data_IF_473979435534
#
_entry.id   IF_473979435534
#
_cell.length_a   1.000
_cell.length_b   1.000
_cell.length_c   1.000
_cell.angle_alpha   90.00
_cell.angle_beta   90.00
_cell.angle_gamma   90.00
#
_symmetry.space_group_name_H-M   'P 1'
#
loop_
_entity.id
_entity.type
_entity.pdbx_description
1 polymer ?
#
# COMPACT_ATOMS: atom_id res chain seq x y z
N UNK A 1 10.16 14.52 -6.59
CA UNK A 1 9.69 14.30 -7.85
C UNK A 1 9.73 16.06 -8.16
N UNK A 2 9.84 16.79 -9.24
CA UNK A 2 10.00 18.38 -8.62
C UNK A 2 8.52 18.57 -9.84
N UNK A 3 7.40 19.39 -9.40
CA UNK A 3 6.55 19.81 -10.44
C UNK A 3 7.35 20.51 -12.01
N UNK A 4 8.36 20.97 -12.03
CA UNK A 4 9.16 21.50 -13.09
C UNK A 4 9.41 20.71 -14.16
N UNK A 5 9.37 19.20 -13.58
CA UNK A 5 10.62 18.22 -13.57
C UNK A 5 9.43 17.23 -15.14
N UNK A 6 8.14 17.69 -14.83
CA UNK A 6 7.17 17.17 -15.83
C UNK A 6 5.81 17.74 -16.36
N UNK A 7 6.42 17.91 -17.71
CA UNK A 7 6.06 18.70 -19.02
C UNK A 7 4.67 17.93 -20.21
N UNK A 8 4.03 16.78 -19.48
CA UNK A 8 3.51 16.01 -20.45
C UNK A 8 3.43 14.87 -19.11
N UNK A 9 1.89 13.79 -19.36
CA UNK A 9 1.28 12.35 -18.82
C UNK A 9 2.24 11.57 -18.85
N UNK A 10 2.83 10.88 -17.98
CA UNK A 10 3.72 10.12 -18.01
C UNK A 10 3.26 8.66 -17.99
N UNK A 11 3.69 8.17 -19.18
CA UNK A 11 3.92 6.13 -18.96
C UNK A 11 4.22 5.96 -17.70
N UNK A 12 3.66 4.70 -17.39
CA UNK A 12 3.62 4.27 -15.71
C UNK A 12 3.94 2.54 -16.07
N UNK A 13 4.53 1.64 -15.52
CA UNK A 13 5.05 0.44 -16.03
C UNK A 13 4.64 -0.01 -14.61
N UNK A 14 3.78 -0.95 -14.68
CA UNK A 14 2.85 -1.26 -13.59
C UNK A 14 3.40 -3.28 -13.13
N UNK A 15 3.95 -3.73 -12.45
CA UNK A 15 4.41 -5.34 -12.37
C UNK A 15 3.04 -6.04 -12.00
N UNK A 16 2.49 -6.76 -12.42
CA UNK A 16 1.26 -7.38 -12.88
C UNK A 16 1.49 -8.98 -12.19
N UNK A 17 2.31 -9.98 -12.41
CA UNK A 17 2.63 -11.26 -12.20
C UNK A 17 4.10 -11.50 -12.68
N UNK A 18 4.82 -12.79 -11.90
CA UNK A 18 5.63 -13.41 -12.49
C UNK A 18 5.69 -15.17 -12.59
N UNK A 19 5.68 -15.69 -13.26
CA UNK A 19 5.67 -17.23 -13.51
C UNK A 19 6.91 -17.47 -14.64
N UNK A 20 6.52 -18.62 -14.64
CA UNK A 20 7.67 -19.86 -15.53
C UNK A 20 6.98 -19.64 -17.12
N UNK A 21 5.62 -19.45 -16.90
CA UNK A 21 4.84 -19.01 -18.29
C UNK A 21 3.45 -18.66 -17.45
N UNK A 22 3.63 -17.24 -18.84
CA UNK A 22 2.44 -16.34 -18.85
C UNK A 22 1.58 -16.44 -20.09
N UNK A 23 -0.02 -16.58 -20.28
CA UNK A 23 -0.48 -17.04 -20.80
C UNK A 23 -1.49 -15.51 -21.06
N UNK A 24 -1.43 -15.27 -22.48
CA UNK A 24 -2.95 -13.73 -22.60
C UNK A 24 -3.30 -13.67 -23.87
N UNK A 25 -4.30 -12.77 -24.18
CA UNK A 25 -5.14 -12.99 -24.87
C UNK A 25 -4.97 -11.26 -25.75
N UNK A 26 -5.10 -11.43 -26.96
CA UNK A 26 -4.56 -9.90 -27.27
C UNK A 26 -6.24 -10.00 -27.72
N UNK A 27 -6.80 -8.79 -27.34
CA UNK A 27 -8.18 -8.67 -28.20
C UNK A 27 -8.14 -7.57 -29.18
N UNK A 28 -7.01 -6.96 -29.52
CA UNK A 28 -7.22 -6.31 -31.10
C UNK A 28 -5.84 -6.47 -31.72
N UNK A 29 -5.32 -6.00 -32.79
CA UNK A 29 -4.05 -6.02 -33.15
C UNK A 29 -2.83 -5.52 -31.99
N UNK A 30 -1.92 -5.83 -32.02
CA UNK A 30 -0.64 -5.15 -31.45
C UNK A 30 0.38 -5.56 -31.97
N UNK A 31 1.45 -4.74 -32.48
CA UNK A 31 3.23 -4.88 -33.02
C UNK A 31 3.62 -5.46 -32.06
N UNK A 32 4.69 -6.26 -32.08
CA UNK A 32 5.23 -7.15 -30.95
C UNK A 32 7.17 -6.25 -31.72
N UNK A 33 7.65 -6.02 -30.00
CA UNK A 33 9.04 -5.86 -30.47
C UNK A 33 9.68 -6.53 -29.39
N UNK A 34 10.76 -7.33 -30.23
CA UNK A 34 11.14 -8.07 -29.66
C UNK A 34 12.78 -8.36 -29.64
N UNK A 35 13.56 -7.80 -28.09
CA UNK A 35 14.56 -7.57 -28.14
C UNK A 35 15.56 -8.93 -27.74
N UNK A 36 16.74 -9.31 -29.16
CA UNK A 36 17.47 -10.29 -28.76
C UNK A 36 18.47 -10.32 -27.89
N UNK A 37 19.41 -10.93 -27.39
CA UNK A 37 20.11 -11.11 -26.39
C UNK A 37 21.20 -10.74 -26.76
N UNK A 38 22.16 -11.30 -27.83
CA UNK A 38 23.03 -11.24 -28.33
C UNK A 38 23.83 -9.62 -28.98
N UNK A 39 22.51 -8.73 -29.40
CA UNK A 39 22.22 -7.56 -30.25
C UNK A 39 21.49 -7.10 -29.64
N UNK A 40 21.26 -6.37 -28.56
CA UNK A 40 20.20 -4.85 -28.17
C UNK A 40 19.87 -4.17 -29.36
N UNK A 41 20.87 -4.01 -30.24
CA UNK A 41 19.95 -3.28 -31.34
C UNK A 41 19.43 -4.15 -32.70
N UNK A 42 19.10 -5.10 -32.54
CA UNK A 42 18.20 -5.95 -33.43
C UNK A 42 17.09 -6.16 -32.34
N UNK A 43 15.95 -5.59 -33.22
CA UNK A 43 14.79 -5.62 -33.46
C UNK A 43 14.18 -6.25 -34.06
N UNK A 44 13.13 -7.22 -33.53
CA UNK A 44 12.13 -7.59 -34.67
C UNK A 44 10.81 -6.93 -34.41
N UNK A 45 10.26 -6.60 -35.64
CA UNK A 45 8.77 -6.01 -35.76
C UNK A 45 7.87 -6.97 -36.37
N UNK A 46 6.73 -7.51 -36.12
CA UNK A 46 5.72 -7.75 -36.89
C UNK A 46 4.83 -7.70 -36.39
N UNK A 47 3.37 -7.47 -36.92
CA UNK A 47 1.56 -7.11 -36.20
C UNK A 47 0.99 -8.46 -35.68
N UNK A 48 0.81 -8.94 -34.58
CA UNK A 48 0.00 -9.72 -34.44
C UNK A 48 -1.48 -9.29 -34.21
N UNK A 49 -2.31 -10.44 -34.61
CA UNK A 49 -3.75 -10.23 -35.12
C UNK A 49 -4.29 -10.23 -33.44
N UNK A 50 -5.03 -10.26 -33.20
CA UNK A 50 -6.55 -10.56 -32.49
C UNK A 50 -6.21 -12.04 -32.02
N UNK A 51 -6.01 -12.77 -30.32
CA UNK A 51 -5.90 -13.75 -30.45
C UNK A 51 -5.12 -14.57 -29.24
N UNK A 52 -4.77 -15.62 -28.67
CA UNK A 52 -4.46 -16.58 -27.53
C UNK A 52 -2.79 -16.51 -27.38
N UNK A 53 -1.83 -15.82 -26.63
CA UNK A 53 -0.40 -16.21 -27.10
C UNK A 53 -0.09 -17.13 -25.26
N UNK A 54 1.59 -17.38 -25.26
CA UNK A 54 2.20 -17.96 -24.39
C UNK A 54 3.47 -16.95 -24.66
N UNK A 55 4.19 -16.71 -23.44
CA UNK A 55 5.58 -17.21 -23.05
C UNK A 55 5.90 -17.75 -22.35
N UNK A 56 6.78 -18.41 -22.55
CA UNK A 56 7.56 -19.26 -21.13
C UNK A 56 8.85 -18.91 -21.15
N UNK A 57 9.53 -18.76 -19.41
CA UNK A 57 11.11 -18.97 -19.26
C UNK A 57 12.06 -20.12 -19.70
N UNK A 58 13.06 -19.47 -20.71
CA UNK A 58 13.80 -20.72 -20.95
C UNK A 58 15.25 -20.19 -20.99
N UNK A 59 16.31 -20.38 -19.57
CA UNK A 59 17.36 -20.84 -19.51
C UNK A 59 18.07 -18.54 -19.55
N UNK A 60 17.10 -17.72 -19.23
CA UNK A 60 17.52 -16.82 -18.85
C UNK A 60 16.72 -15.83 -19.84
N UNK A 61 16.18 -16.62 -20.77
CA UNK A 61 15.29 -15.65 -22.04
C UNK A 61 13.94 -16.48 -21.78
N UNK A 62 13.11 -15.53 -23.16
CA UNK A 62 12.04 -15.36 -23.12
C UNK A 62 11.42 -16.39 -24.50
N UNK A 63 10.75 -17.35 -23.91
CA UNK A 63 10.81 -18.39 -25.22
C UNK A 63 9.46 -18.02 -25.75
N UNK A 64 8.96 -17.37 -27.42
CA UNK A 64 7.97 -17.50 -27.81
C UNK A 64 7.53 -17.53 -29.11
N UNK A 65 6.83 -18.50 -29.61
CA UNK A 65 6.67 -18.83 -31.19
C UNK A 65 8.21 -19.39 -32.03
N UNK A 66 8.66 -20.07 -31.15
CA UNK A 66 9.87 -20.85 -31.20
C UNK A 66 11.10 -19.90 -31.73
N UNK A 67 11.51 -19.05 -31.12
CA UNK A 67 11.89 -18.02 -30.88
C UNK A 67 12.55 -17.78 -29.50
N UNK A 68 13.74 -16.81 -29.18
CA UNK A 68 14.08 -16.66 -27.78
C UNK A 68 14.79 -14.99 -27.64
N UNK A 69 13.80 -14.45 -26.96
CA UNK A 69 13.60 -12.69 -26.42
C UNK A 69 14.96 -12.77 -25.81
N UNK A 70 15.73 -11.48 -24.98
CA UNK A 70 16.10 -11.23 -23.79
C UNK A 70 14.50 -10.02 -23.59
N UNK A 71 13.56 -9.86 -23.95
CA UNK A 71 12.55 -8.87 -23.23
C UNK A 71 11.66 -8.86 -24.94
N UNK A 72 10.22 -8.77 -24.47
CA UNK A 72 9.18 -8.42 -24.97
C UNK A 72 8.06 -7.39 -25.10
N UNK A 73 7.82 -6.59 -26.07
CA UNK A 73 6.96 -5.45 -25.95
C UNK A 73 5.86 -5.83 -27.10
N UNK A 74 4.11 -6.05 -26.28
CA UNK A 74 3.45 -6.02 -27.41
C UNK A 74 2.64 -4.55 -27.10
N UNK A 75 3.05 -3.87 -28.25
CA UNK A 75 2.13 -2.51 -28.23
C UNK A 75 1.23 -2.37 -29.04
N UNK A 76 -0.04 -2.09 -28.32
CA UNK A 76 -0.97 -1.66 -29.59
C UNK A 76 -1.25 -1.20 -30.63
N UNK A 77 -1.90 -1.37 -31.21
CA UNK A 77 -1.98 -0.67 -32.72
C UNK A 77 -3.26 0.18 -32.89
N UNK A 78 -3.84 0.11 -31.99
CA UNK A 78 -5.25 1.35 -31.44
C UNK A 78 -4.74 1.79 -29.83
N UNK A 79 -5.13 3.14 -29.99
CA UNK A 79 -5.49 3.60 -28.53
C UNK A 79 -6.17 2.77 -27.58
N UNK A 80 -7.23 2.53 -28.06
CA UNK A 80 -8.10 1.41 -27.24
C UNK A 80 -7.72 -0.13 -27.29
N UNK A 81 -6.09 -0.67 -27.38
CA UNK A 81 -5.96 -2.03 -27.12
C UNK A 81 -5.97 -2.21 -26.12
N UNK A 82 -6.36 -3.32 -25.56
CA UNK A 82 -6.72 -4.35 -24.69
C UNK A 82 -6.13 -5.75 -24.73
N UNK A 83 -5.67 -6.15 -23.65
CA UNK A 83 -5.35 -7.47 -23.33
C UNK A 83 -5.95 -7.84 -22.02
N UNK A 84 -5.53 -9.62 -22.20
CA UNK A 84 -6.42 -10.20 -20.53
C UNK A 84 -5.26 -11.34 -20.37
N UNK A 85 -4.77 -11.19 -19.30
CA UNK A 85 -4.05 -12.02 -18.66
C UNK A 85 -4.55 -12.96 -18.13
N UNK A 86 -3.99 -14.42 -17.64
CA UNK A 86 -5.28 -14.89 -17.06
C UNK A 86 -4.62 -15.20 -15.29
N UNK A 87 -4.77 -16.09 -14.61
CA UNK A 87 -4.12 -16.05 -13.62
C UNK A 87 -3.61 -15.35 -12.60
N UNK A 88 -3.96 -13.78 -12.45
CA UNK A 88 -3.79 -12.92 -12.00
C UNK A 88 -3.47 -13.19 -10.41
N UNK A 89 -2.96 -13.13 -9.70
CA UNK A 89 -2.99 -12.84 -7.72
C UNK A 89 -3.12 -11.74 -7.76
N UNK A 90 -4.44 -11.52 -6.98
CA UNK A 90 -4.78 -10.47 -6.40
C UNK A 90 -5.03 -10.66 -4.61
N UNK A 91 -4.53 -9.83 -3.78
CA UNK A 91 -4.91 -9.83 -2.34
C UNK A 91 -4.12 -10.61 -1.48
N UNK A 92 -2.38 -10.75 -2.10
CA UNK A 92 -1.50 -11.52 -1.48
C UNK A 92 -1.25 -11.33 0.14
N UNK A 93 -1.19 -12.75 0.36
CA UNK A 93 -0.59 -12.72 2.05
C UNK A 93 -2.32 -12.07 2.60
N UNK A 94 -2.91 -11.54 2.26
CA UNK A 94 -4.55 -11.56 2.70
C UNK A 94 -5.59 -12.64 2.72
N UNK A 95 -6.45 -12.82 3.43
CA UNK A 95 -7.51 -13.85 3.89
C UNK A 95 -8.27 -14.11 2.88
N UNK A 96 -8.15 -13.14 1.69
CA UNK A 96 -8.97 -12.90 0.32
C UNK A 96 -8.50 -12.92 -0.47
N UNK A 97 -7.13 -13.54 -0.64
CA UNK A 97 -5.88 -14.38 -1.86
C UNK A 97 -6.51 -14.71 -2.84
N UNK A 98 -6.77 -14.60 -4.10
CA UNK A 98 -7.47 -15.73 -5.09
C UNK A 98 -6.55 -14.96 -5.99
N UNK A 99 -6.67 -15.88 -7.70
CA UNK A 99 -6.60 -15.61 -8.52
C UNK A 99 -7.57 -15.43 -9.53
N UNK A 100 -7.49 -14.63 -10.51
CA UNK A 100 -8.60 -14.06 -11.38
C UNK A 100 -8.18 -13.97 -12.98
N UNK A 101 -8.92 -13.82 -13.76
CA UNK A 101 -8.41 -13.13 -15.13
C UNK A 101 -8.78 -11.92 -14.79
N UNK A 102 -7.96 -10.70 -15.42
CA UNK A 102 -8.09 -9.42 -15.84
C UNK A 102 -7.49 -8.97 -16.89
N UNK A 103 -8.69 -8.10 -17.23
CA UNK A 103 -8.11 -7.37 -18.46
C UNK A 103 -7.70 -6.07 -18.49
N UNK A 104 -6.73 -5.78 -19.28
CA UNK A 104 -5.60 -4.30 -19.24
C UNK A 104 -5.76 -3.52 -20.69
N UNK A 105 -5.62 -2.37 -20.31
CA UNK A 105 -5.41 -1.09 -21.68
C UNK A 105 -3.89 -0.74 -21.94
N UNK A 106 -3.69 -0.94 -22.45
CA UNK A 106 -2.28 -0.19 -23.16
C UNK A 106 -1.10 -1.44 -23.74
N UNK A 107 0.06 -1.62 -23.54
CA UNK A 107 1.17 -2.28 -23.57
C UNK A 107 1.07 -3.01 -22.71
N UNK A 108 1.59 -4.53 -22.96
CA UNK A 108 2.20 -5.36 -22.19
C UNK A 108 3.49 -5.59 -22.53
N UNK A 109 4.38 -5.53 -21.69
CA UNK A 109 5.91 -6.27 -21.68
C UNK A 109 5.76 -7.71 -21.01
N UNK A 110 6.80 -8.26 -21.28
CA UNK A 110 7.29 -9.16 -21.07
C UNK A 110 9.28 -9.11 -20.27
N UNK A 111 9.28 -9.43 -19.21
CA UNK A 111 10.49 -9.58 -19.00
C UNK A 111 11.18 -10.51 -17.95
N UNK A 112 12.38 -10.81 -17.82
CA UNK A 112 12.99 -11.64 -17.44
C UNK A 112 13.38 -11.34 -15.57
N UNK A 113 13.21 -11.97 -14.77
CA UNK A 113 13.52 -11.58 -13.14
C UNK A 113 13.47 -12.61 -12.28
N UNK A 114 14.58 -13.16 -11.60
CA UNK A 114 14.70 -14.16 -10.24
C UNK A 114 14.14 -15.44 -11.22
N UNK A 115 14.87 -15.85 -12.57
CA UNK A 115 13.96 -17.24 -13.15
C UNK A 115 12.86 -17.50 -13.27
N UNK A 116 12.27 -16.30 -13.71
CA UNK A 116 10.64 -16.34 -14.19
C UNK A 116 10.80 -15.54 -15.18
N UNK A 117 9.55 -15.12 -16.14
CA UNK A 117 8.69 -13.92 -16.25
C UNK A 117 8.24 -13.14 -15.82
N UNK A 118 7.87 -11.78 -15.82
CA UNK A 118 7.02 -10.51 -15.10
C UNK A 118 6.53 -10.04 -16.38
N UNK A 119 5.17 -10.20 -16.33
CA UNK A 119 4.55 -9.44 -17.03
C UNK A 119 3.86 -7.99 -16.35
N UNK A 120 4.58 -7.34 -17.14
CA UNK A 120 4.26 -5.56 -17.13
C UNK A 120 3.30 -5.03 -17.92
N UNK A 121 2.59 -4.35 -17.23
CA UNK A 121 1.19 -3.14 -18.06
C UNK A 121 1.97 -2.37 -17.87
N UNK A 122 1.96 -1.62 -18.90
CA UNK A 122 2.77 0.09 -19.71
C UNK A 122 1.35 0.75 -19.68
N UNK A 123 1.17 2.33 -19.08
CA UNK A 123 -0.26 2.40 -19.12
C UNK A 123 0.20 4.25 -18.94
N UNK A 124 -0.61 4.94 -19.70
CA UNK A 124 -1.37 6.36 -19.19
C UNK A 124 -1.37 6.53 -17.90
N UNK A 125 -0.51 7.37 -17.13
CA UNK A 125 -0.82 8.06 -15.86
C UNK A 125 -2.42 7.88 -15.47
N UNK A 126 -3.14 8.85 -16.30
CA UNK A 126 -4.73 8.91 -15.91
C UNK A 126 -5.77 7.80 -15.96
N UNK A 127 -5.12 6.83 -16.98
CA UNK A 127 -5.69 5.34 -17.19
C UNK A 127 -5.63 4.29 -16.54
N UNK A 128 -4.40 4.64 -16.04
CA UNK A 128 -3.76 3.97 -14.49
C UNK A 128 -4.66 4.44 -13.33
N UNK A 129 -4.59 5.28 -12.84
CA UNK A 129 -5.94 6.10 -11.67
C UNK A 129 -7.10 5.57 -12.20
N UNK A 130 -7.64 5.35 -13.37
CA UNK A 130 -9.12 5.16 -13.24
C UNK A 130 -9.02 3.73 -12.77
N UNK A 131 -8.32 2.65 -13.22
CA UNK A 131 -8.14 1.62 -12.74
C UNK A 131 -7.53 1.42 -10.64
N UNK A 132 -6.74 2.18 -10.62
CA UNK A 132 -7.05 2.32 -8.83
C UNK A 132 -7.61 2.69 -8.23
N UNK A 133 -8.99 4.20 -8.71
CA UNK A 133 -9.97 4.91 -7.52
C UNK A 133 -10.96 3.55 -8.00
N UNK A 134 -11.23 3.07 -9.20
CA UNK A 134 -11.96 1.93 -9.17
C UNK A 134 -11.77 0.75 -8.32
N UNK A 135 -10.30 0.18 -8.13
CA UNK A 135 -10.27 -0.79 -7.49
C UNK A 135 -9.87 -0.37 -5.74
N UNK A 136 -9.73 0.68 -5.64
CA UNK A 136 -9.60 0.89 -4.10
C UNK A 136 -10.78 1.38 -3.49
N UNK A 137 -11.85 2.17 -4.00
CA UNK A 137 -13.05 2.42 -3.75
C UNK A 137 -13.97 1.83 -4.43
N UNK A 138 -15.42 2.05 -3.39
CA UNK A 138 -16.37 1.75 -4.65
C UNK A 138 -16.66 2.75 -5.91
N UNK A 139 -16.70 2.45 -7.04
CA UNK A 139 -17.01 3.19 -8.05
C UNK A 139 -18.06 4.03 -7.97
N UNK A 140 -18.95 4.10 -7.18
CA UNK A 140 -20.35 4.78 -6.80
C UNK A 140 -20.05 5.98 -6.01
N UNK A 141 -18.92 6.03 -5.07
CA UNK A 141 -18.76 6.60 -3.90
C UNK A 141 -18.87 8.65 -4.41
N UNK A 142 -19.12 9.18 -3.15
CA UNK A 142 -19.23 10.46 -3.51
C UNK A 142 -18.51 11.09 -4.54
N UNK A 143 -18.72 12.28 -5.23
CA UNK A 143 -17.79 12.54 -6.45
C UNK A 143 -16.91 13.13 -5.57
N UNK A 144 -16.73 13.95 -4.51
CA UNK A 144 -15.61 15.02 -3.79
C UNK A 144 -14.62 14.32 -3.60
N UNK A 145 -15.69 13.19 -2.58
CA UNK A 145 -14.29 11.88 -1.91
C UNK A 145 -13.33 10.95 -3.50
N UNK A 146 -14.29 11.13 -4.31
CA UNK A 146 -13.03 10.24 -5.58
C UNK A 146 -12.31 11.36 -5.99
N UNK A 147 -12.78 12.96 -5.78
CA UNK A 147 -11.87 13.94 -6.89
C UNK A 147 -10.49 14.09 -5.71
N UNK A 148 -10.91 13.97 -4.59
CA UNK A 148 -9.66 13.65 -3.23
C UNK A 148 -8.41 12.65 -3.54
N UNK A 149 -9.29 11.56 -3.47
CA UNK A 149 -8.49 10.54 -3.89
C UNK A 149 -7.99 10.30 -5.17
N UNK A 150 -8.13 11.16 -6.39
CA UNK A 150 -7.53 10.88 -7.64
C UNK A 150 -6.39 11.78 -7.05
N UNK A 151 -6.58 13.36 -6.74
CA UNK A 151 -5.44 14.19 -6.53
C UNK A 151 -4.11 13.78 -5.31
N UNK A 152 -4.86 12.33 -4.21
CA UNK A 152 -3.74 12.09 -3.72
C UNK A 152 -3.10 10.80 -4.46
N UNK A 153 -3.24 9.79 -5.47
CA UNK A 153 -3.09 9.15 -5.30
C UNK A 153 -2.08 9.30 -6.74
N UNK A 154 -2.43 10.31 -7.48
CA UNK A 154 -1.84 10.76 -8.48
C UNK A 154 -0.29 11.65 -7.88
N UNK A 155 -0.60 12.38 -6.59
CA UNK A 155 0.69 12.74 -5.68
C UNK A 155 1.89 11.65 -5.66
N UNK A 156 0.97 10.76 -4.72
CA UNK A 156 1.95 9.45 -4.34
C UNK A 156 2.81 9.23 -5.09
N UNK A 157 1.83 8.40 -6.66
CA UNK A 157 2.73 8.04 -7.43
C UNK A 157 3.72 8.78 -7.81
N UNK A 158 3.66 9.82 -8.14
CA UNK A 158 4.80 10.66 -8.81
C UNK A 158 5.95 11.21 -7.70
N UNK A 159 5.18 10.87 -6.57
CA UNK A 159 6.39 11.08 -5.63
C UNK A 159 7.23 9.69 -5.83
N UNK A 160 6.87 8.57 -5.82
CA UNK A 160 7.45 7.31 -5.84
C UNK A 160 8.22 7.39 -6.43
N UNK A 161 8.13 7.77 -7.97
CA UNK A 161 8.52 7.47 -9.15
C UNK A 161 10.08 8.80 -9.19
N UNK A 162 9.79 10.05 -8.69
CA UNK A 162 10.73 10.92 -8.37
C UNK A 162 11.81 10.57 -7.49
N UNK A 163 12.05 9.55 -6.74
CA UNK A 163 13.32 8.94 -5.60
C UNK A 163 13.89 8.02 -6.70
N UNK A 164 13.33 7.58 -7.56
CA UNK A 164 14.08 6.22 -8.31
C UNK A 164 15.31 7.50 -9.24
N UNK A 165 14.75 8.59 -9.60
CA UNK A 165 15.72 9.28 -10.76
C UNK A 165 17.14 9.59 -9.68
N UNK A 166 16.65 10.05 -8.16
CA UNK A 166 17.40 10.39 -7.58
C UNK A 166 18.75 9.46 -7.30
N UNK A 167 18.15 8.72 -7.18
CA UNK A 167 18.84 7.13 -6.98
C UNK A 167 19.75 6.10 -7.85
N UNK A 168 19.76 6.48 -9.22
CA UNK A 168 20.05 6.51 -10.17
C UNK A 168 21.54 7.42 -11.01
N UNK A 169 21.03 8.73 -10.01
CA UNK A 169 22.27 9.65 -10.21
C UNK A 169 23.41 9.87 -9.46
N UNK A 170 23.14 9.51 -8.00
CA UNK A 170 23.84 9.10 -7.20
C UNK A 170 24.19 7.27 -7.09
N UNK A 171 25.50 7.22 -7.29
CA UNK A 171 25.72 5.97 -6.98
C UNK A 171 25.60 5.04 -6.07
N UNK A 172 25.23 3.71 -5.73
CA UNK A 172 24.99 3.53 -4.91
C UNK A 172 25.11 3.44 -3.78
N UNK A 173 24.73 4.65 -2.62
CA UNK A 173 24.98 4.75 -1.32
C UNK A 173 23.44 3.88 -0.97
N UNK A 174 23.23 2.78 -1.45
CA UNK A 174 22.15 1.81 -0.65
C UNK A 174 22.66 1.93 1.08
N UNK A 175 21.36 2.51 1.56
CA UNK A 175 21.54 2.16 2.75
C UNK A 175 21.55 0.92 2.99
N UNK A 176 23.03 0.73 3.15
CA UNK A 176 23.12 -1.17 3.87
C UNK A 176 21.66 -2.03 4.14
N UNK A 177 20.75 -2.43 3.29
CA UNK A 177 19.80 -3.84 4.03
C UNK A 177 20.63 -4.47 4.72
N UNK A 178 20.25 -3.98 6.49
CA UNK A 178 21.15 -4.93 7.08
C UNK A 178 20.46 -6.14 7.11
N UNK A 179 20.23 -6.82 6.06
CA UNK A 179 19.64 -8.49 5.91
C UNK A 179 21.34 -9.58 5.97
N UNK A 180 21.93 -9.44 7.39
CA UNK A 180 22.90 -9.86 8.08
C UNK A 180 21.80 -10.61 9.11
N UNK A 181 21.58 -12.06 9.10
CA UNK A 181 21.84 -12.47 10.37
C UNK A 181 22.60 -12.36 11.07
N UNK A 182 22.91 -11.52 12.06
CA UNK A 182 24.24 -11.95 13.51
C UNK A 182 24.71 -13.19 13.57
N UNK A 183 25.29 -14.09 13.54
CA UNK A 183 25.28 -15.41 14.55
C UNK A 183 25.39 -14.18 15.99
N UNK A 184 24.78 -15.16 16.84
CA UNK A 184 24.35 -14.47 18.03
C UNK A 184 26.04 -14.27 18.89
N UNK A 185 26.11 -12.78 18.89
CA UNK A 185 26.89 -12.54 20.06
C UNK A 185 27.05 -13.25 21.24
N UNK A 186 28.12 -13.83 21.03
CA UNK A 186 28.60 -14.35 22.74
C UNK A 186 29.23 -12.81 23.96
N UNK A 187 28.02 -12.43 24.19
CA UNK A 187 27.92 -11.25 24.69
C UNK A 187 26.93 -10.85 25.68
N UNK A 188 26.25 -11.36 26.75
CA UNK A 188 25.60 -10.68 27.46
C UNK A 188 25.23 -9.36 27.64
N UNK A 189 24.75 -8.35 27.20
CA UNK A 189 24.63 -7.12 27.59
C UNK A 189 23.06 -6.96 28.07
N UNK A 190 22.60 -7.04 29.34
CA UNK A 190 21.48 -7.47 29.62
C UNK A 190 20.06 -6.30 29.09
N UNK A 191 20.39 -5.97 27.52
CA UNK A 191 19.47 -5.19 26.88
C UNK A 191 18.58 -6.08 25.83
N UNK A 192 17.86 -5.99 25.97
CA UNK A 192 17.11 -6.71 24.97
C UNK A 192 17.15 -6.57 23.41
N UNK A 193 17.54 -7.31 22.71
CA UNK A 193 17.51 -7.37 21.70
C UNK A 193 16.54 -6.44 20.67
N UNK A 194 17.01 -5.78 19.93
CA UNK A 194 16.23 -4.60 19.43
C UNK A 194 16.08 -4.93 17.68
N UNK A 195 14.96 -4.80 17.07
CA UNK A 195 14.73 -5.12 15.67
C UNK A 195 13.83 -4.14 14.97
N UNK A 196 14.18 -3.13 14.82
CA UNK A 196 13.57 -1.64 14.28
C UNK A 196 13.48 -1.69 12.71
N UNK A 197 11.86 -2.14 12.16
CA UNK A 197 12.33 -2.05 10.37
C UNK A 197 10.90 -1.40 10.27
N UNK A 198 10.61 -0.95 8.81
CA UNK A 198 10.01 -0.44 8.10
C UNK A 198 9.96 -0.85 7.07
N UNK A 199 8.79 -0.50 5.92
CA UNK A 199 8.69 -1.04 4.69
C UNK A 199 8.35 0.13 3.85
N UNK A 200 9.49 0.46 3.22
CA UNK A 200 9.31 1.42 2.37
C UNK A 200 9.18 0.42 0.46
N UNK A 201 8.98 1.13 0.24
CA UNK A 201 8.73 0.90 -1.88
C UNK A 201 9.71 0.12 -1.95
N UNK A 202 9.83 -1.01 -1.70
CA UNK A 202 11.22 -1.89 -1.36
C UNK A 202 11.89 -2.01 -3.51
N UNK A 203 12.65 -1.38 -4.13
CA UNK A 203 12.88 -1.00 -5.28
C UNK A 203 12.27 -2.09 -5.90
N UNK A 204 11.21 -1.72 -7.02
CA UNK A 204 11.05 -2.57 -7.82
C UNK A 204 11.85 -1.97 -9.04
N UNK A 205 12.98 -3.22 -9.29
CA UNK A 205 14.41 -2.37 -10.32
C UNK A 205 13.64 -2.59 -11.55
N UNK A 206 12.55 -3.38 -11.91
CA UNK A 206 11.79 -3.85 -13.32
C UNK A 206 10.94 -3.00 -14.03
N UNK A 207 10.16 -2.09 -12.77
CA UNK A 207 8.68 -1.78 -13.05
C UNK A 207 8.94 -0.20 -12.22
N UNK A 208 7.55 0.83 -12.06
CA UNK A 208 7.42 1.69 -11.18
C UNK A 208 6.84 1.13 -10.37
N UNK A 209 5.66 0.46 -10.20
CA UNK A 209 4.71 -0.15 -9.03
C UNK A 209 4.15 -1.21 -9.44
N UNK A 210 3.92 -2.32 -8.18
CA UNK A 210 3.17 -3.70 -8.58
C UNK A 210 1.59 -3.06 -7.97
N UNK A 211 0.77 -4.35 -8.60
CA UNK A 211 -0.50 -3.64 -8.76
C UNK A 211 -1.43 -4.70 -7.28
N UNK A 212 -0.69 -4.67 -6.58
CA UNK A 212 -1.22 -4.90 -5.44
C UNK A 212 -1.16 -3.79 -4.38
N UNK A 213 -2.25 -3.82 -2.92
CA UNK A 213 -1.62 -3.18 -1.88
C UNK A 213 -0.40 -2.98 -1.20
N UNK A 214 0.53 -3.34 -1.39
CA UNK A 214 1.88 -2.74 -1.69
C UNK A 214 2.09 -1.31 -1.79
N UNK A 215 1.51 -1.61 -3.37
CA UNK A 215 1.79 0.21 -3.96
C UNK A 215 0.76 0.53 -3.52
N UNK A 216 -0.52 0.33 -5.13
CA UNK A 216 -1.54 0.70 -5.04
C UNK A 216 -2.52 -0.55 -5.65
N UNK A 217 -3.38 -0.51 -4.86
CA UNK A 217 -4.19 -2.02 -5.68
C UNK A 217 -4.93 -1.51 -7.26
N UNK A 218 -4.29 -1.99 -8.25
CA UNK A 218 -4.59 -1.98 -9.43
C UNK A 218 -4.92 -3.34 -10.42
N UNK A 219 -6.53 -3.61 -10.34
CA UNK A 219 -6.82 -4.45 -11.22
C UNK A 219 -7.83 -4.09 -12.35
N UNK A 220 -6.60 -3.78 -13.61
CA UNK A 220 -6.83 -3.77 -14.98
C UNK A 220 -7.87 -2.60 -14.71
N UNK A 221 -8.81 -3.03 -16.04
CA UNK A 221 -9.98 -2.45 -16.42
C UNK A 221 -11.10 -3.53 -15.89
N UNK A 222 -11.93 -2.77 -14.69
CA UNK A 222 -13.45 -2.81 -14.58
C UNK A 222 -14.52 -3.04 -15.37
N UNK A 223 -15.35 -3.58 -15.61
CA UNK A 223 -16.79 -4.07 -16.28
C UNK A 223 -17.61 -2.95 -16.11
N UNK A 224 -17.48 -2.18 -15.15
CA UNK A 224 -18.42 -1.57 -14.55
C UNK A 224 -18.54 0.45 -15.15
N UNK A 225 -18.84 0.62 -16.00
CA UNK A 225 -19.08 1.99 -16.53
C UNK A 225 -19.77 2.93 -15.09
N UNK A 226 -18.29 4.10 -14.91
CA UNK A 226 -18.71 4.56 -13.99
C UNK A 226 -18.40 6.02 -13.73
N UNK A 227 -19.53 6.61 -14.35
CA UNK A 227 -19.68 8.18 -14.41
C UNK A 227 -19.16 9.40 -13.60
N UNK A 228 -19.35 8.80 -11.88
CA UNK A 228 -18.51 9.42 -11.06
C UNK A 228 -17.37 9.00 -11.01
N UNK A 229 -16.23 8.21 -11.32
CA UNK A 229 -14.91 8.09 -11.76
C UNK A 229 -14.42 8.83 -12.62
N UNK A 230 -15.32 8.63 -14.23
CA UNK A 230 -14.86 9.43 -14.89
C UNK A 230 -14.60 11.12 -15.11
N UNK A 231 -15.72 11.49 -13.78
CA UNK A 231 -16.08 12.93 -13.82
C UNK A 231 -14.90 13.46 -12.51
N UNK A 232 -14.75 12.69 -11.68
CA UNK A 232 -13.34 12.70 -10.81
C UNK A 232 -12.13 13.02 -10.99
N UNK A 233 -11.73 11.90 -12.18
CA UNK A 233 -10.95 11.83 -12.56
C UNK A 233 -10.71 13.11 -13.81
N UNK A 234 -11.58 13.10 -14.86
CA UNK A 234 -11.23 14.57 -15.23
C UNK A 234 -11.23 15.69 -15.46
N UNK A 235 -12.08 16.22 -13.94
CA UNK A 235 -12.37 17.69 -13.53
C UNK A 235 -11.38 17.33 -12.15
N UNK A 236 -10.38 16.74 -11.59
CA UNK A 236 -8.85 16.93 -11.33
C UNK A 236 -7.31 16.18 -12.30
N UNK A 237 -7.52 16.00 -13.55
CA UNK A 237 -6.44 16.00 -14.48
C UNK A 237 -5.35 16.70 -14.24
N UNK A 238 -3.92 15.94 -13.94
CA UNK A 238 -2.72 16.49 -13.76
C UNK A 238 -2.59 17.04 -12.42
N UNK A 239 -4.24 17.48 -11.73
CA UNK A 239 -3.70 18.17 -10.42
C UNK A 239 -3.13 17.05 -9.06
N UNK A 240 -2.36 17.70 -8.42
CA UNK A 240 -1.28 17.05 -7.69
C UNK A 240 -1.51 18.16 -6.05
N UNK A 241 -0.64 17.19 -5.03
CA UNK A 241 -0.43 18.40 -3.95
C UNK A 241 1.03 18.30 -4.21
N UNK A 242 1.45 19.78 -3.21
CA UNK A 242 2.72 19.94 -3.15
C UNK A 242 2.75 21.05 -1.83
N UNK A 243 3.97 20.38 -1.75
CA UNK A 243 4.66 21.21 -0.04
C UNK A 243 6.19 22.08 -0.56
N UNK A 244 5.80 23.03 -0.93
CA UNK A 244 6.72 24.14 -1.74
C UNK A 244 6.79 23.67 -3.14
N UNK A 245 7.96 23.12 -3.83
CA UNK A 245 8.44 22.63 -5.39
C UNK A 245 8.30 21.28 -5.49
N UNK A 246 8.13 20.67 -4.04
CA UNK A 246 8.32 19.43 -4.33
C UNK A 246 6.32 18.44 -4.13
N UNK A 247 6.28 17.37 -5.31
CA UNK A 247 5.37 16.47 -4.67
C UNK A 247 5.30 15.85 -3.74
N UNK A 248 3.89 15.82 -2.98
CA UNK A 248 4.17 15.37 -1.55
C UNK A 248 3.73 13.47 -2.11
N UNK A 249 4.70 12.91 -0.59
CA UNK A 249 4.14 11.73 -0.50
C UNK A 249 3.55 11.52 -0.04
N UNK A 250 1.20 11.68 -0.43
CA UNK A 250 0.09 11.99 -0.20
C UNK A 250 -0.21 10.33 0.34
N UNK A 251 0.26 9.84 1.46
CA UNK A 251 -0.05 8.35 2.28
C UNK A 251 -1.78 8.84 2.62
N UNK A 252 -2.50 7.47 2.60
CA UNK A 252 -3.28 7.37 2.76
C UNK A 252 -3.96 6.05 3.76
N UNK A 253 -4.84 5.73 4.50
CA UNK A 253 -5.13 4.35 5.01
C UNK A 253 -6.83 4.44 5.29
N UNK A 254 -7.19 3.08 5.22
CA UNK A 254 -8.81 3.15 5.49
C UNK A 254 -9.65 3.56 6.59
N UNK A 255 -8.65 3.57 7.80
CA UNK A 255 -9.47 4.84 8.99
C UNK A 255 -8.50 4.86 10.34
N UNK A 256 -8.44 5.96 10.77
CA UNK A 256 -7.07 6.46 11.49
C UNK A 256 -7.94 6.45 12.64
N UNK A 257 -8.69 5.70 12.75
CA UNK A 257 -9.43 5.72 14.80
C UNK A 257 -9.39 7.17 15.55
N UNK A 258 -9.76 8.13 14.70
CA UNK A 258 -10.44 9.76 14.94
C UNK A 258 -8.74 10.59 15.25
N UNK A 259 -7.50 9.91 15.23
CA UNK A 259 -6.35 10.40 15.12
C UNK A 259 -5.39 9.94 14.12
N UNK A 260 -5.21 11.03 13.05
CA UNK A 260 -4.30 10.50 12.09
C UNK A 260 -2.73 10.84 12.80
N UNK A 261 -2.16 9.68 11.88
CA UNK A 261 -0.37 9.48 12.17
C UNK A 261 0.85 10.41 12.00
N UNK A 262 1.89 10.51 12.18
CA UNK A 262 2.80 10.97 11.70
C UNK A 262 3.26 10.21 10.56
N UNK A 263 4.10 10.42 9.85
CA UNK A 263 4.72 9.64 8.75
C UNK A 263 6.14 8.93 9.79
N UNK A 264 6.81 9.68 10.40
CA UNK A 264 8.06 9.23 11.01
C UNK A 264 7.75 8.18 11.95
N UNK A 265 6.56 7.84 12.50
CA UNK A 265 6.04 6.86 13.19
C UNK A 265 5.83 5.50 12.45
N UNK A 266 6.07 5.72 11.48
CA UNK A 266 5.55 4.22 10.25
C UNK A 266 6.78 4.27 9.50
N UNK A 267 7.33 4.91 9.30
CA UNK A 267 8.72 4.93 8.11
C UNK A 267 10.04 5.35 8.88
N UNK A 268 10.93 6.06 7.66
CA UNK A 268 12.05 6.88 8.27
C UNK A 268 11.91 7.27 9.11
N UNK A 269 12.83 7.72 10.20
CA UNK A 269 12.68 8.98 11.04
C UNK A 269 13.07 10.47 10.41
N UNK A 270 11.98 10.58 9.09
CA UNK A 270 11.77 11.79 8.49
C UNK A 270 10.93 12.62 9.10
N UNK A 271 10.44 13.57 9.32
CA UNK A 271 9.44 14.63 9.54
C UNK A 271 9.17 15.38 8.92
N UNK A 272 7.88 15.07 7.73
CA UNK A 272 7.04 15.38 6.83
C UNK A 272 5.77 16.78 7.41
N UNK A 273 6.09 17.58 7.24
CA UNK A 273 5.11 18.71 7.85
C UNK A 273 3.99 19.03 7.23
N UNK A 274 3.72 17.77 6.36
CA UNK A 274 2.02 17.52 5.77
C UNK A 274 1.65 16.37 6.16
N UNK A 275 1.95 15.33 6.67
CA UNK A 275 1.84 13.83 7.43
C UNK A 275 1.97 14.03 9.11
N UNK A 276 1.05 14.52 9.29
CA UNK A 276 1.20 14.88 11.19
C UNK A 276 0.12 14.35 11.60
N UNK A 277 0.39 13.94 12.63
CA UNK A 277 -0.33 12.98 14.18
C UNK A 277 -1.60 14.87 14.17
N UNK A 278 -3.15 14.55 13.77
CA UNK A 278 -4.53 15.54 13.99
C UNK A 278 -5.16 15.02 14.36
N UNK A 279 -6.44 15.37 15.06
CA UNK A 279 -7.71 14.96 15.13
C UNK A 279 -8.88 14.52 13.82
N UNK A 280 -9.13 13.94 13.88
CA UNK A 280 -10.29 13.70 12.31
C UNK A 280 -11.47 14.24 13.05
N UNK A 281 -11.59 15.75 13.29
CA UNK A 281 -12.95 16.51 13.04
C UNK A 281 -12.29 17.97 12.94
N UNK A 282 -13.48 18.61 12.64
CA UNK A 282 -13.65 19.83 12.36
C UNK A 282 -14.70 20.61 13.44
N UNK A 283 -14.79 21.51 14.18
CA UNK A 283 -13.40 21.74 14.81
C UNK A 283 -12.96 21.23 15.48
N UNK A 284 -11.67 20.79 15.36
CA UNK A 284 -10.52 20.23 15.72
C UNK A 284 -10.77 20.56 18.18
N UNK A 285 -11.05 19.15 18.41
CA UNK A 285 -10.82 19.18 19.91
C UNK A 285 -9.85 19.76 20.37
N UNK A 286 -9.92 19.94 22.12
CA UNK A 286 -8.81 20.44 22.58
C UNK A 286 -7.85 18.78 22.83
N UNK A 287 -6.76 19.39 22.74
CA UNK A 287 -5.38 18.83 23.27
C UNK A 287 -5.70 17.99 23.75
N UNK A 288 -5.67 17.93 25.64
CA UNK A 288 -6.46 17.58 26.58
C UNK A 288 -7.39 16.05 26.47
N UNK A 289 -8.22 16.24 25.59
CA UNK A 289 -9.18 14.90 25.19
C UNK A 289 -8.47 13.88 24.30
N UNK A 290 -7.06 14.20 24.21
CA UNK A 290 -6.36 12.88 23.58
C UNK A 290 -5.08 12.86 23.99
N UNK A 291 -4.60 13.06 25.18
CA UNK A 291 -3.16 13.44 25.49
C UNK A 291 -2.95 12.44 26.50
N UNK A 292 -4.20 11.37 26.91
CA UNK A 292 -4.07 10.26 27.24
C UNK A 292 -4.23 9.00 26.12
N UNK A 293 -2.92 8.74 25.19
CA UNK A 293 -3.10 7.33 24.16
C UNK A 293 -4.42 6.62 24.57
N UNK A 294 -4.20 5.76 25.59
CA UNK A 294 -5.01 4.77 26.20
C UNK A 294 -6.40 4.67 26.32
N UNK A 295 -7.01 5.86 27.04
CA UNK A 295 -7.76 6.57 27.08
C UNK A 295 -8.63 6.83 25.89
N UNK A 296 -7.64 6.96 25.22
CA UNK A 296 -8.22 7.55 23.75
C UNK A 296 -8.73 6.36 22.92
N UNK A 297 -7.72 5.17 22.77
CA UNK A 297 -7.81 3.85 21.75
C UNK A 297 -9.23 3.28 22.86
N UNK A 298 -9.46 3.31 23.77
CA UNK A 298 -10.90 2.85 24.99
C UNK A 298 -11.74 2.96 24.64
N UNK A 299 -11.52 5.05 24.32
CA UNK A 299 -12.82 5.76 24.43
C UNK A 299 -13.81 5.17 23.32
N UNK A 300 -14.52 6.19 23.24
CA UNK A 300 -15.51 6.72 21.69
C UNK A 300 -15.51 8.01 21.11
N UNK A 301 -14.25 8.78 20.73
CA UNK A 301 -14.56 9.91 20.54
C UNK A 301 -15.01 10.37 19.47
N UNK A 302 -15.74 11.52 19.15
CA UNK A 302 -16.22 12.48 17.89
C UNK A 302 -15.56 12.00 17.20
N UNK A 303 -15.39 11.63 15.92
CA UNK A 303 -14.65 11.52 14.40
C UNK A 303 -15.10 11.41 13.02
N UNK A 304 -14.85 11.72 11.87
CA UNK A 304 -15.50 11.77 10.73
C UNK A 304 -15.28 9.93 10.44
N UNK A 305 -14.57 9.53 10.97
CA UNK A 305 -14.27 8.02 11.28
C UNK A 305 -15.13 7.26 11.60
N UNK A 306 -15.93 7.65 12.66
CA UNK A 306 -16.62 7.10 13.65
C UNK A 306 -17.80 7.16 13.10
N UNK A 307 -18.28 6.22 12.60
CA UNK A 307 -19.33 6.08 11.32
C UNK A 307 -20.29 4.59 11.72
N UNK A 308 -21.21 4.18 11.53
CA UNK A 308 -22.12 3.26 11.52
C UNK A 308 -22.94 2.99 10.26
N UNK A 309 -23.03 3.98 9.56
CA UNK A 309 -23.41 4.39 8.22
C UNK A 309 -22.98 3.62 7.08
N UNK A 310 -23.89 2.45 6.61
CA UNK A 310 -23.96 1.65 6.09
C UNK A 310 -23.61 2.29 4.53
N UNK A 311 -24.13 3.29 4.13
CA UNK A 311 -23.89 3.54 2.86
C UNK A 311 -22.51 4.78 2.59
N UNK A 312 -22.16 4.89 3.97
CA UNK A 312 -20.63 5.71 3.83
C UNK A 312 -19.76 4.77 3.78
N UNK A 313 -19.58 3.73 4.67
CA UNK A 313 -19.05 2.31 4.44
C UNK A 313 -18.93 1.58 3.19
N UNK A 314 -19.98 1.53 2.62
CA UNK A 314 -19.92 0.90 1.16
C UNK A 314 -19.20 1.35 0.05
N UNK A 315 -18.76 2.63 0.71
CA UNK A 315 -18.25 3.87 -0.66
C UNK A 315 -16.36 3.37 -0.31
N UNK A 316 -16.20 2.92 0.90
CA UNK A 316 -14.49 2.90 1.26
C UNK A 316 -14.59 0.87 1.33
N UNK A 317 -15.73 0.32 1.51
CA UNK A 317 -15.44 -1.02 2.06
C UNK A 317 -15.99 -1.90 0.69
N UNK A 318 -15.33 -2.96 0.03
CA UNK A 318 -15.26 -3.97 -0.55
C UNK A 318 -16.26 -4.83 -0.15
N UNK A 319 -17.01 -6.03 -0.62
CA UNK A 319 -17.53 -6.82 0.00
C UNK A 319 -16.99 -7.84 0.89
N UNK A 320 -15.64 -8.17 0.45
CA UNK A 320 -14.76 -8.66 1.40
C UNK A 320 -14.56 -7.96 2.62
N UNK A 321 -14.28 -6.78 2.74
CA UNK A 321 -14.37 -5.75 4.08
C UNK A 321 -15.21 -5.98 4.61
N UNK A 322 -16.73 -5.86 4.42
CA UNK A 322 -17.94 -6.15 5.07
C UNK A 322 -18.23 -7.38 6.21
N UNK A 323 -17.39 -8.02 6.56
CA UNK A 323 -17.25 -9.07 7.64
C UNK A 323 -17.16 -8.72 8.54
N UNK A 324 -16.11 -7.46 9.00
CA UNK A 324 -15.43 -6.81 9.65
C UNK A 324 -15.91 -5.64 10.03
N UNK A 325 -16.89 -5.35 10.90
CA UNK A 325 -17.33 -4.01 10.94
C UNK A 325 -16.73 -2.62 11.82
N UNK A 326 -15.83 -3.66 12.97
CA UNK A 326 -15.35 -2.64 14.05
C UNK A 326 -13.96 -2.19 13.18
N UNK A 327 -14.03 -0.98 12.27
CA UNK A 327 -12.91 -0.37 11.78
C UNK A 327 -12.41 1.04 12.56
N UNK A 328 -13.35 1.22 13.61
CA UNK A 328 -13.00 2.41 14.60
C UNK A 328 -12.43 2.37 15.81
N UNK A 329 -13.17 1.00 16.42
CA UNK A 329 -12.31 -0.18 17.38
C UNK A 329 -12.74 -1.27 17.22
N UNK A 330 -12.01 -2.09 17.64
CA UNK A 330 -11.72 -3.36 17.72
C UNK A 330 -11.18 -3.90 18.60
N UNK A 331 -11.40 -5.41 18.61
CA UNK A 331 -10.75 -6.50 19.80
C UNK A 331 -10.72 -7.64 18.88
N UNK A 332 -9.00 -8.16 19.80
CA UNK A 332 -9.12 -9.19 18.64
C UNK A 332 -8.02 -10.06 20.13
N UNK A 333 -8.45 -11.27 20.55
CA UNK A 333 -8.30 -12.30 21.29
C UNK A 333 -7.23 -13.92 21.19
N UNK A 334 -6.08 -13.77 21.82
CA UNK A 334 -5.11 -14.75 21.98
C UNK A 334 -5.23 -15.44 22.63
N UNK A 335 -5.24 -16.82 22.79
CA UNK A 335 -4.71 -18.18 23.62
C UNK A 335 -2.98 -17.64 23.50
N UNK A 336 -2.31 -17.79 24.83
CA UNK A 336 -1.18 -17.68 24.96
C UNK A 336 -0.06 -18.47 23.81
N UNK A 337 -0.57 -19.66 23.94
CA UNK A 337 0.42 -20.78 22.79
C UNK A 337 0.11 -20.16 21.35
N UNK A 338 -1.17 -19.83 20.80
CA UNK A 338 -1.93 -19.33 19.84
C UNK A 338 -0.13 -17.82 19.88
N UNK A 339 -0.06 -16.90 20.51
CA UNK A 339 -0.18 -15.70 19.82
C UNK A 339 1.84 -16.46 20.24
N UNK A 340 1.86 -17.35 21.00
CA UNK A 340 3.41 -17.44 21.23
C UNK A 340 4.24 -18.25 19.61
N UNK A 341 3.33 -18.86 19.23
CA UNK A 341 3.43 -19.69 17.75
C UNK A 341 3.73 -19.00 17.05
N UNK A 342 2.61 -18.09 16.76
CA UNK A 342 2.44 -16.86 15.22
C UNK A 342 3.46 -15.87 15.89
N UNK A 343 3.88 -15.76 16.61
CA UNK A 343 5.09 -14.48 16.78
C UNK A 343 6.48 -15.58 16.55
N UNK A 344 6.68 -16.09 17.03
CA UNK A 344 7.97 -17.25 16.18
C UNK A 344 7.54 -17.57 14.86
N UNK A 345 6.48 -17.61 14.39
CA UNK A 345 6.67 -17.88 12.72
C UNK A 345 6.35 -16.69 11.85
N UNK A 346 5.92 -15.51 12.82
CA UNK A 346 5.92 -14.06 11.78
C UNK A 346 7.61 -13.22 11.91
N UNK A 347 8.25 -13.78 13.18
CA UNK A 347 9.55 -12.98 13.95
C UNK A 347 10.80 -13.82 12.95
N UNK A 348 10.53 -15.33 13.27
CA UNK A 348 11.45 -16.30 13.14
C UNK A 348 12.05 -16.00 14.38
N UNK A 349 11.61 -15.88 15.57
CA UNK A 349 12.49 -15.46 16.49
C UNK A 349 11.63 -16.42 18.19
N UNK A 350 12.20 -17.12 18.49
CA UNK A 350 11.67 -18.21 19.68
C UNK A 350 11.86 -17.67 20.95
N UNK A 351 10.48 -16.99 21.44
CA UNK A 351 10.92 -16.64 22.51
C UNK A 351 10.29 -17.51 23.83
N UNK A 352 10.01 -18.34 23.03
CA UNK A 352 9.01 -19.25 24.50
C UNK A 352 7.64 -18.82 24.50
N UNK A 353 7.00 -19.52 25.84
CA UNK A 353 5.61 -18.58 26.27
C UNK A 353 5.72 -17.23 26.38
N UNK A 354 4.92 -16.44 25.92
CA UNK A 354 4.67 -15.10 25.52
C UNK A 354 4.31 -14.71 27.29
N UNK A 355 4.93 -13.87 27.83
CA UNK A 355 4.20 -13.05 29.16
C UNK A 355 3.71 -11.81 29.44
N UNK A 356 4.57 -11.29 28.44
CA UNK A 356 4.01 -9.63 28.56
C UNK A 356 4.59 -9.07 27.05
N UNK A 357 3.47 -8.54 26.97
CA UNK A 357 3.57 -7.32 25.44
C UNK A 357 3.31 -5.75 25.65
N UNK A 358 4.88 -4.92 26.11
CA UNK A 358 4.64 -3.73 26.50
C UNK A 358 5.00 -2.63 25.38
N UNK A 359 3.88 -1.82 25.12
CA UNK A 359 4.19 -0.36 24.71
C UNK A 359 5.44 0.97 25.01
N UNK A 360 6.34 0.66 24.54
CA UNK A 360 7.60 0.97 24.95
C UNK A 360 7.46 2.96 24.43
N UNK A 361 6.92 2.91 23.20
CA UNK A 361 7.11 4.31 22.73
C UNK A 361 5.26 4.12 21.68
N UNK A 362 5.09 5.45 21.50
CA UNK A 362 3.57 5.30 20.77
C UNK A 362 3.70 6.82 20.13
N UNK A 363 3.79 6.76 18.90
CA UNK A 363 2.93 8.43 17.98
C UNK A 363 1.90 8.86 18.78
N UNK A 364 1.89 10.17 17.93
CA UNK A 364 0.68 11.07 18.21
C UNK A 364 -0.54 10.44 18.11
N UNK A 365 -0.72 9.57 17.31
CA UNK A 365 -2.57 9.18 17.50
C UNK A 365 -2.73 7.70 18.13
N UNK A 366 -1.58 7.56 19.35
CA UNK A 366 -1.59 6.17 20.48
C UNK A 366 -1.44 4.88 19.47
N UNK A 367 -1.37 4.73 18.45
CA UNK A 367 -0.12 3.81 17.54
C UNK A 367 1.34 3.57 18.01
N UNK A 368 1.96 2.18 18.24
CA UNK A 368 2.74 1.76 18.90
C UNK A 368 3.72 1.86 17.75
N UNK A 369 5.20 2.23 17.99
CA UNK A 369 6.32 2.89 17.18
C UNK A 369 6.91 1.69 17.59
N UNK A 370 7.06 1.08 18.89
CA UNK A 370 8.48 0.49 19.86
C UNK A 370 7.81 -0.79 20.43
N UNK A 371 7.66 -2.02 20.18
CA UNK A 371 6.69 -2.84 21.11
C UNK A 371 8.06 -3.95 21.91
N UNK A 372 7.89 -3.83 23.30
CA UNK A 372 8.64 -5.02 24.04
C UNK A 372 7.72 -6.21 24.16
N UNK A 373 8.80 -7.36 23.45
CA UNK A 373 7.56 -8.51 23.54
C UNK A 373 9.03 -9.36 24.60
N UNK A 374 7.71 -10.17 25.55
CA UNK A 374 8.64 -10.75 26.56
C UNK A 374 8.03 -12.35 26.56
N UNK A 375 9.10 -13.24 26.77
CA UNK A 375 8.47 -14.26 26.95
C UNK A 375 9.32 -15.46 27.70
N UNK A 376 9.42 -16.50 28.14
CA UNK A 376 9.93 -17.31 29.21
C UNK A 376 11.44 -17.39 28.30
N UNK A 377 12.01 -17.57 27.22
CA UNK A 377 13.54 -17.70 26.76
C UNK A 377 14.13 -16.15 26.53
N UNK A 378 13.47 -15.16 26.84
CA UNK A 378 14.20 -13.99 26.58
C UNK A 378 13.15 -13.00 26.29
N UNK A 379 13.47 -11.27 25.98
CA UNK A 379 12.52 -10.31 24.86
C UNK A 379 13.11 -9.91 24.24
N UNK A 380 12.18 -9.26 22.92
CA UNK A 380 12.67 -8.44 21.86
C UNK A 380 11.87 -7.01 21.79
N UNK A 381 12.84 -5.99 21.11
CA UNK A 381 11.54 -5.00 21.11
C UNK A 381 11.66 -4.81 19.51
N UNK A 382 10.46 -4.66 18.80
CA UNK A 382 9.91 -4.72 17.52
C UNK A 382 9.65 -3.48 17.22
N UNK A 383 9.66 -2.75 16.08
CA UNK A 383 8.98 -1.32 15.86
C UNK A 383 9.44 -1.73 13.75
N UNK A 384 8.90 -0.97 13.26
CA UNK A 384 7.64 0.35 13.76
C UNK A 384 6.13 -0.67 13.40
N UNK A 385 5.44 0.53 12.90
CA UNK A 385 3.76 0.12 12.52
C UNK A 385 3.64 -0.93 12.22
N UNK A 386 4.12 -1.44 10.52
CA UNK A 386 3.69 -2.41 10.19
C UNK A 386 4.67 -3.52 10.72
N UNK A 387 5.77 -3.63 11.01
CA UNK A 387 6.18 -4.98 11.56
C UNK A 387 5.62 -4.98 13.13
N UNK A 388 5.23 -4.36 13.67
CA UNK A 388 4.50 -4.84 14.88
C UNK A 388 3.17 -5.71 14.70
N UNK A 389 2.54 -4.99 13.31
CA UNK A 389 1.01 -5.80 13.16
C UNK A 389 1.28 -7.20 12.39
N UNK A 390 2.43 -7.30 11.63
CA UNK A 390 2.34 -8.26 11.20
C UNK A 390 3.22 -9.39 11.94
N UNK A 391 3.78 -9.29 13.06
CA UNK A 391 4.12 -10.24 14.26
C UNK A 391 3.18 -10.78 15.10
N UNK A 392 2.26 -9.96 14.90
CA UNK A 392 0.96 -10.52 15.83
C UNK A 392 -0.17 -10.63 15.00
N UNK A 393 -0.15 -11.31 13.67
CA UNK A 393 -1.52 -11.54 13.34
C UNK A 393 -1.06 -13.21 12.01
N UNK A 394 -1.81 -13.41 11.58
CA UNK A 394 -1.45 -14.47 10.56
C UNK A 394 -1.65 -13.43 9.15
N UNK A 395 -2.36 -12.41 8.83
CA UNK A 395 -2.10 -11.69 7.82
C UNK A 395 -1.34 -10.32 8.34
N UNK A 396 -1.86 -9.32 8.78
CA UNK A 396 -1.64 -8.14 9.57
C UNK A 396 -2.83 -7.77 10.48
N UNK A 397 -2.09 -7.31 12.03
CA UNK A 397 -3.14 -6.29 12.73
C UNK A 397 -3.90 -5.29 11.97
N UNK A 398 -4.97 -4.97 12.43
CA UNK A 398 -5.54 -3.83 12.24
C UNK A 398 -4.96 -2.43 11.72
N UNK A 399 -4.31 -2.31 12.97
CA UNK A 399 -3.07 -1.11 13.06
C UNK A 399 -2.49 -1.75 14.53
N UNK A 400 -1.13 -0.85 14.77
CA UNK A 400 -0.48 -0.65 15.94
C UNK A 400 -1.20 0.23 17.16
N UNK A 401 -2.38 0.74 16.94
CA UNK A 401 -2.93 1.51 17.67
C UNK A 401 -3.91 0.54 18.84
N UNK A 402 -2.93 -0.13 20.24
CA UNK A 402 -3.63 -1.02 20.71
C UNK A 402 -3.77 -0.70 22.44
N UNK A 403 -4.26 -1.49 22.69
CA UNK A 403 -3.91 -1.52 24.23
C UNK A 403 -4.24 -2.55 24.71
N UNK A 404 -3.44 -3.48 25.77
CA UNK A 404 -3.15 -4.82 25.86
C UNK A 404 -3.60 -5.23 27.65
N UNK A 405 -4.44 -6.11 27.49
CA UNK A 405 -5.47 -6.86 28.64
C UNK A 405 -4.61 -7.97 28.56
N UNK A 406 -4.11 -8.71 30.10
CA UNK A 406 -3.96 -9.81 30.14
C UNK A 406 -4.71 -10.81 30.78
N UNK A 407 -5.57 -12.00 30.95
CA UNK A 407 -5.99 -12.97 31.22
C UNK A 407 -5.14 -14.04 31.84
N UNK A 408 -5.20 -13.81 33.51
CA UNK A 408 -4.27 -15.15 34.01
C UNK A 408 -5.14 -16.14 34.48
N UNK A 409 -4.42 -17.10 34.44
CA UNK A 409 -4.62 -18.57 35.18
C UNK A 409 -4.63 -18.31 36.85
N UNK A 410 -4.79 -19.45 37.73
CA UNK A 410 -4.94 -19.51 39.04
C UNK A 410 -3.69 -19.43 39.66
N UNK A 411 -2.38 -19.47 38.96
CA UNK A 411 -1.03 -19.57 39.40
C UNK A 411 -0.70 -18.01 38.71
N UNK A 412 -1.03 -17.50 38.39
CA UNK A 412 -0.84 -16.04 37.79
C UNK A 412 0.11 -15.73 36.63
N UNK A 413 0.13 -16.57 35.67
CA UNK A 413 0.58 -16.76 34.28
C UNK A 413 -0.46 -16.05 33.46
N UNK A 414 0.27 -15.82 32.34
CA UNK A 414 -0.66 -15.06 31.46
C UNK A 414 -1.62 -16.46 30.35
N UNK A 415 -2.78 -16.73 30.47
CA UNK A 415 -3.77 -17.37 29.48
C UNK A 415 -3.72 -16.96 28.34
N UNK A 416 -4.11 -15.81 28.26
CA UNK A 416 -4.48 -15.22 27.12
C UNK A 416 -4.28 -13.30 27.03
N UNK A 417 -3.71 -13.08 25.43
CA UNK A 417 -4.01 -11.33 25.72
C UNK A 417 -5.05 -10.98 24.47
N UNK A 418 -5.79 -9.85 25.35
CA UNK A 418 -6.72 -9.34 24.36
C UNK A 418 -6.34 -8.21 24.29
N UNK A 419 -6.06 -8.10 22.80
CA UNK A 419 -6.03 -6.40 22.37
C UNK A 419 -6.93 -5.69 22.13
N UNK A 420 -7.40 -4.46 22.32
CA UNK A 420 -8.40 -3.76 22.74
C UNK A 420 -7.70 -2.44 21.12
N UNK A 421 -8.17 -2.40 20.12
CA UNK A 421 -7.65 -1.36 19.35
C UNK A 421 -8.45 -0.40 18.60
N UNK A 422 -7.65 0.73 17.86
CA UNK A 422 -8.51 1.51 17.08
C UNK A 422 -7.83 1.99 15.80
N UNK A 423 -8.81 2.05 14.60
CA UNK A 423 -8.50 2.45 13.31
C UNK A 423 -7.67 1.20 12.90
N UNK A 424 -7.78 0.79 11.31
CA UNK A 424 -7.74 0.03 10.11
C UNK A 424 -5.91 0.69 9.59
N UNK A 425 -5.43 0.30 9.14
CA UNK A 425 -3.90 0.80 8.78
C UNK A 425 -2.83 1.98 9.31
N UNK A 426 -1.83 1.93 8.61
CA UNK A 426 -0.87 3.07 9.25
C UNK A 426 -1.40 4.34 9.82
N UNK A 427 -2.62 4.83 9.48
CA UNK A 427 -3.33 6.32 9.87
C UNK A 427 -2.78 7.30 9.53
N UNK A 428 -1.66 7.36 8.39
CA UNK A 428 -0.81 8.78 8.22
C UNK A 428 -1.64 9.11 6.92
N UNK A 429 -1.89 10.61 6.97
CA UNK A 429 -2.68 10.86 5.54
C UNK A 429 -4.00 11.43 5.84
N UNK A 430 -4.90 11.02 4.62
CA UNK A 430 -5.77 10.79 4.20
C UNK A 430 -6.50 9.66 5.07
N UNK A 431 -7.68 9.78 6.09
CA UNK A 431 -8.79 8.95 6.25
C UNK A 431 -9.72 8.33 5.61
N UNK A 432 -9.86 7.28 4.76
CA UNK A 432 -10.55 7.08 3.92
C UNK A 432 -12.60 7.20 4.20
N UNK A 433 -12.59 6.55 5.44
CA UNK A 433 -13.55 6.83 5.98
C UNK A 433 -14.38 8.00 6.61
N UNK A 434 -13.28 8.59 7.07
CA UNK A 434 -13.46 9.79 7.58
C UNK A 434 -13.53 11.13 6.20
N UNK A 435 -13.12 10.68 5.21
CA UNK A 435 -13.02 11.72 3.52
C UNK A 435 -14.07 11.79 3.21
N UNK A 436 -14.87 9.83 3.33
CA UNK A 436 -16.09 9.60 2.61
C UNK A 436 -17.14 10.77 3.46
N UNK A 437 -17.03 10.46 4.44
CA UNK A 437 -18.30 11.27 6.03
C UNK A 437 -18.11 12.98 5.68
N UNK A 438 -17.16 13.22 5.67
CA UNK A 438 -16.61 14.57 5.17
C UNK A 438 -17.30 15.15 3.57
N UNK A 439 -17.23 14.04 2.44
CA UNK A 439 -17.83 14.38 1.52
C UNK A 439 -19.68 14.49 1.44
N UNK A 440 -20.45 13.26 2.28
CA UNK A 440 -21.50 13.61 2.22
C UNK A 440 -21.90 14.73 3.18
N UNK A 441 -21.12 14.94 4.16
CA UNK A 441 -21.54 16.46 4.82
C UNK A 441 -21.14 17.35 4.30
N UNK A 442 -20.64 17.68 2.84
CA UNK A 442 -21.06 18.36 1.70
C UNK A 442 -19.33 19.20 1.51
N UNK A 443 -18.44 18.61 2.24
CA UNK A 443 -17.26 18.93 2.09
C UNK A 443 -16.65 19.19 0.70
N UNK A 444 -15.94 20.21 -0.12
CA UNK A 444 -14.98 19.75 -1.38
C UNK A 444 -14.11 18.93 -1.22
N UNK A 445 -13.37 18.59 -2.10
CA UNK A 445 -12.49 17.89 -2.10
C UNK A 445 -10.99 18.84 -1.90
N UNK A 446 -11.11 20.11 -1.85
CA UNK A 446 -10.07 20.85 -1.54
C UNK A 446 -9.70 20.97 -0.30
N UNK A 447 -11.39 21.04 0.43
CA UNK A 447 -10.83 21.13 2.26
C UNK A 447 -10.65 20.03 2.55
N UNK A 448 -11.50 18.99 2.03
CA UNK A 448 -10.77 17.41 2.74
C UNK A 448 -9.17 17.34 2.46
N UNK A 449 -8.95 17.38 1.56
CA UNK A 449 -7.36 17.36 1.46
C UNK A 449 -6.89 18.71 2.33
N UNK A 450 -7.29 19.49 2.38
CA UNK A 450 -6.62 20.60 3.38
C UNK A 450 -6.83 19.97 4.92
N UNK A 451 -7.79 19.22 4.89
CA UNK A 451 -7.75 18.44 6.45
C UNK A 451 -6.78 17.85 6.37
N UNK A 452 -6.79 16.78 5.77
CA UNK A 452 -5.53 15.65 6.04
C UNK A 452 -4.38 15.90 5.85
N UNK A 453 -4.33 16.94 4.84
CA UNK A 453 -2.68 17.43 4.29
C UNK A 453 -2.71 18.67 4.58
N UNK A 454 -2.04 19.45 5.82
CA UNK A 454 -1.91 21.00 6.26
C UNK A 454 0.02 21.31 5.73
N UNK A 455 -0.47 22.44 5.66
CA UNK A 455 0.58 23.38 5.15
C UNK A 455 0.86 22.71 3.03
N UNK A 456 0.36 22.37 2.32
CA UNK A 456 0.19 21.86 1.02
C UNK A 456 -0.97 22.75 0.14
N UNK A 457 -0.48 22.55 -1.24
CA UNK A 457 -1.47 23.71 -2.39
C UNK A 457 -1.31 22.37 -2.94
N UNK A 458 -3.00 22.56 -3.86
CA UNK A 458 -2.98 21.59 -4.82
C UNK A 458 -2.36 22.37 -5.95
N UNK A 459 -1.40 21.74 -6.87
CA UNK A 459 -1.49 22.44 -8.29
C UNK A 459 -1.71 21.55 -9.52
N UNK A 460 -1.63 22.37 -10.66
CA UNK A 460 -1.73 21.41 -11.93
C UNK A 460 0.03 21.28 -12.75
N UNK A 461 -0.32 20.24 -12.68
CA UNK A 461 1.00 19.82 -13.77
C UNK A 461 1.09 19.73 -15.45
N UNK A 462 -0.16 19.12 -15.64
CA UNK A 462 -0.39 19.46 -17.41
C UNK A 462 -1.88 19.33 -17.41
N UNK A 463 -2.10 20.16 -18.87
CA UNK A 463 -3.52 20.44 -18.93
C UNK A 463 -3.59 19.12 -20.12
N UNK A 464 -5.25 18.78 -19.86
CA UNK A 464 -6.02 17.84 -20.89
C UNK A 464 -5.61 17.59 -22.34
#
# INVERSE_FOLDING_TARGET
MKIQDIHSQPLIEVGILSRNSIHFVLLSAYKLIGYQKDNPFRMEYYSLPQGSYSCAYEDGMIRFQNKLFASLGFEPESDSGRFILNNVRIGIEFHWEQEMQQCFEGALLIKTENHRLLAINRIALERYLYSVIASEMNARAHTEFLKAHAVISRSWLLAQLGTNTQTAQTGPTAPENRTESPAAPENRSDSPAERIRWYEREAHTQFDVCADDHCQRYQGLLEVDTPQVKTALSSTQGMVLCSGEDICDARFSKCCGGLTESFESCWADTRLTYLVSKPDLIPAPDRSSYADPEGFILGNPPSFCNTDDKGILEQVLKDYDFQTRDFFRWTVSYDVRELSDLFKQRSGLDLGLLSDLEALERGGSGRIVRLKVTGSKGSLIIGKELEIRRCLSKTHLYSSAFVVDKVLDEQGKVRQFILHGAGWGHGVGLCQIGAAVMAEQGYKFEQILEHYYPNTQIKQLYDS
#
